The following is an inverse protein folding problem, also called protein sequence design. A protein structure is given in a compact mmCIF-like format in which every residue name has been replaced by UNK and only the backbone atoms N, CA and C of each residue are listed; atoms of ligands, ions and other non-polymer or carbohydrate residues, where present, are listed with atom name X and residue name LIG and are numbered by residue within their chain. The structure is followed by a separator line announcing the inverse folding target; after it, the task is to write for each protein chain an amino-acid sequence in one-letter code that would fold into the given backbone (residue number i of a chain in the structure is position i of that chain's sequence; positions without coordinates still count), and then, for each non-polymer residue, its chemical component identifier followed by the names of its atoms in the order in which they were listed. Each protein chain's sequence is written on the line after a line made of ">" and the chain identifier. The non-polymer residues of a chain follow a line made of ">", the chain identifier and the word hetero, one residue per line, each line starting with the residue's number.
data_IF_441191427918
#
_entry.id   IF_441191427918
#
_cell.length_a   1.000
_cell.length_b   1.000
_cell.length_c   1.000
_cell.angle_alpha   90.00
_cell.angle_beta   90.00
_cell.angle_gamma   90.00
#
_symmetry.space_group_name_H-M   'P 1'
#
loop_
_entity.id
_entity.type
_entity.pdbx_description
1 polymer ?
#
# COMPACT_ATOMS: atom_id res chain seq x y z
N UNK A 1 17.77 -14.97 6.56
CA UNK A 1 17.54 -15.89 5.82
C UNK A 1 18.63 -16.16 4.80
N UNK A 2 19.02 -17.23 5.09
CA UNK A 2 20.71 -17.44 4.07
C UNK A 2 20.39 -18.50 2.85
N UNK A 3 19.74 -18.05 2.00
CA UNK A 3 19.28 -18.57 0.50
C UNK A 3 20.61 -18.20 -0.71
N UNK A 4 21.08 -19.25 -1.39
CA UNK A 4 22.30 -19.45 -2.12
C UNK A 4 21.14 -18.17 -3.60
N UNK A 5 21.64 -17.27 -4.31
CA UNK A 5 21.23 -16.63 -4.83
C UNK A 5 20.52 -17.77 -6.20
N UNK A 6 21.20 -18.84 -6.73
CA UNK A 6 20.53 -19.86 -7.41
C UNK A 6 19.49 -20.50 -6.97
N UNK A 7 18.96 -20.47 -5.40
CA UNK A 7 18.04 -21.21 -4.54
C UNK A 7 17.28 -20.66 -4.37
N UNK A 8 16.72 -19.15 -5.13
CA UNK A 8 15.81 -18.16 -4.52
C UNK A 8 14.60 -18.69 -4.86
N UNK A 9 14.52 -18.64 -6.26
CA UNK A 9 13.62 -18.80 -6.85
C UNK A 9 12.67 -20.23 -6.99
N UNK A 10 14.07 -20.93 -6.76
CA UNK A 10 13.30 -22.74 -6.50
C UNK A 10 12.54 -22.24 -4.82
N UNK A 11 12.83 -21.90 -4.17
CA UNK A 11 12.57 -21.83 -2.36
C UNK A 11 11.55 -21.28 -3.35
N UNK A 12 10.96 -19.80 -3.86
CA UNK A 12 9.92 -19.06 -3.61
C UNK A 12 8.84 -20.06 -4.28
N UNK A 13 9.07 -20.40 -5.50
CA UNK A 13 8.63 -22.12 -6.12
C UNK A 13 8.27 -22.85 -4.90
N UNK A 14 8.90 -23.28 -4.28
CA UNK A 14 8.06 -24.44 -3.16
C UNK A 14 7.36 -24.07 -2.11
N UNK A 15 7.80 -22.68 -1.63
CA UNK A 15 6.90 -22.07 -0.65
C UNK A 15 5.66 -21.70 -1.30
N UNK A 16 5.37 -21.14 -2.06
CA UNK A 16 3.99 -20.83 -2.77
C UNK A 16 3.05 -22.62 -2.67
N UNK A 17 3.81 -23.10 -3.64
CA UNK A 17 3.65 -24.68 -4.05
C UNK A 17 2.85 -25.08 -2.46
N UNK A 18 3.53 -24.86 -1.28
CA UNK A 18 3.11 -25.25 -0.19
C UNK A 18 1.65 -24.42 0.54
N UNK A 19 1.79 -23.22 0.65
CA UNK A 19 0.61 -22.34 0.80
C UNK A 19 -0.64 -23.06 -0.24
N UNK A 20 -0.25 -22.55 -1.08
CA UNK A 20 -1.51 -23.24 -2.09
C UNK A 20 -1.86 -24.92 -1.58
N UNK A 21 -1.26 -25.97 -1.10
CA UNK A 21 -1.37 -27.25 -0.74
C UNK A 21 -1.78 -27.50 0.53
N UNK A 22 -1.67 -26.31 1.76
CA UNK A 22 -2.09 -26.33 2.86
C UNK A 22 -3.54 -26.10 3.07
N UNK A 23 -4.46 -25.79 2.57
CA UNK A 23 -5.57 -25.09 2.30
C UNK A 23 -5.70 -23.87 3.33
N UNK A 24 -5.03 -22.94 3.56
CA UNK A 24 -5.20 -22.01 4.68
C UNK A 24 -6.13 -20.98 4.54
N UNK A 25 -6.53 -20.50 5.43
CA UNK A 25 -7.69 -19.50 5.77
C UNK A 25 -6.80 -18.46 4.99
N UNK A 26 -7.93 -17.12 4.12
CA UNK A 26 -6.78 -16.55 3.50
C UNK A 26 -6.35 -15.40 3.82
N UNK A 27 -6.61 -14.92 5.47
CA UNK A 27 -5.94 -13.99 6.40
C UNK A 27 -4.32 -14.76 6.47
N UNK A 28 -4.02 -15.97 6.81
CA UNK A 28 -2.37 -16.58 7.17
C UNK A 28 -2.34 -16.89 5.85
N UNK A 29 -2.66 -16.80 4.69
CA UNK A 29 -2.17 -17.14 2.93
C UNK A 29 -1.73 -15.79 2.84
N UNK A 30 -2.18 -14.86 3.05
CA UNK A 30 -2.53 -13.44 2.97
C UNK A 30 -1.05 -12.67 3.60
N UNK A 31 -0.84 -13.32 5.13
CA UNK A 31 -0.02 -12.79 5.86
C UNK A 31 1.73 -13.67 5.37
N UNK A 32 1.51 -15.15 4.96
CA UNK A 32 3.04 -15.49 4.69
C UNK A 32 3.15 -15.18 3.19
N UNK A 33 1.90 -15.12 2.59
CA UNK A 33 2.52 -14.62 1.17
C UNK A 33 3.27 -13.09 0.92
N UNK A 34 2.72 -12.50 1.82
CA UNK A 34 3.50 -11.14 2.50
C UNK A 34 5.14 -10.88 2.89
N UNK A 35 5.14 -12.50 3.69
CA UNK A 35 6.52 -12.57 4.50
C UNK A 35 7.61 -13.07 3.31
N UNK A 36 6.85 -13.78 2.53
CA UNK A 36 8.00 -14.86 1.26
C UNK A 36 8.40 -13.19 0.41
N UNK A 37 7.20 -12.50 -0.04
CA UNK A 37 7.59 -11.29 -1.00
C UNK A 37 8.46 -10.23 -0.15
N UNK A 38 8.60 -9.78 0.86
CA UNK A 38 9.20 -9.02 1.89
C UNK A 38 10.68 -9.49 1.65
N UNK A 39 10.98 -10.97 1.94
CA UNK A 39 12.42 -11.65 2.88
C UNK A 39 12.87 -12.08 1.11
N UNK A 40 11.87 -12.46 0.50
CA UNK A 40 12.44 -13.09 -1.24
C UNK A 40 12.57 -12.16 -1.97
N UNK A 41 12.78 -11.20 -2.15
CA UNK A 41 13.25 -10.64 -3.19
C UNK A 41 14.06 -10.78 -4.02
N UNK A 42 13.94 -11.39 -5.90
CA UNK A 42 14.09 -11.34 -6.66
C UNK A 42 14.62 -11.01 -7.76
N UNK A 43 15.68 -10.83 -8.36
CA UNK A 43 15.87 -10.25 -9.55
C UNK A 43 15.15 -10.65 -10.87
N UNK A 44 15.24 -10.09 -11.57
CA UNK A 44 14.71 -10.20 -13.09
C UNK A 44 14.97 -11.60 -13.36
N UNK A 45 16.37 -12.25 -13.78
CA UNK A 45 16.94 -13.30 -14.09
C UNK A 45 16.08 -14.36 -13.04
N UNK A 46 16.40 -14.02 -11.71
CA UNK A 46 15.98 -15.01 -10.46
C UNK A 46 13.89 -14.97 -10.67
N UNK A 47 13.05 -13.76 -11.10
CA UNK A 47 12.06 -14.16 -11.72
C UNK A 47 11.87 -14.98 -13.06
N UNK A 48 12.24 -15.05 -13.67
CA UNK A 48 12.58 -15.76 -15.14
C UNK A 48 12.66 -17.13 -14.50
N UNK A 49 13.84 -17.80 -13.80
CA UNK A 49 14.04 -18.85 -13.31
C UNK A 49 12.57 -18.82 -12.56
N UNK A 50 11.83 -17.96 -11.56
CA UNK A 50 10.90 -18.46 -10.77
C UNK A 50 9.58 -19.02 -11.68
N UNK A 51 9.15 -17.89 -13.36
CA UNK A 51 8.69 -18.63 -13.92
C UNK A 51 8.30 -19.94 -14.78
N UNK A 52 9.58 -20.53 -14.83
CA UNK A 52 10.13 -21.46 -15.33
C UNK A 52 10.00 -23.11 -14.39
N UNK A 53 9.93 -22.67 -13.19
CA UNK A 53 9.86 -23.85 -11.83
C UNK A 53 8.26 -23.69 -11.70
N UNK A 54 6.98 -22.31 -11.72
CA UNK A 54 5.56 -22.76 -11.90
C UNK A 54 5.21 -23.38 -13.35
N UNK A 55 5.78 -23.21 -14.31
CA UNK A 55 5.32 -24.26 -15.52
C UNK A 55 5.78 -25.61 -15.35
N UNK A 56 6.39 -26.28 -14.79
CA UNK A 56 6.30 -27.76 -13.76
C UNK A 56 6.08 -28.23 -12.94
N UNK A 57 4.68 -26.97 -12.62
CA UNK A 57 3.88 -27.40 -11.09
C UNK A 57 2.92 -28.13 -11.85
N UNK A 58 1.86 -28.96 -10.82
CA UNK A 58 0.82 -29.72 -11.60
C UNK A 58 0.01 -28.24 -11.63
N UNK A 59 -1.86 -28.56 -12.94
CA UNK A 59 -2.39 -27.59 -13.29
C UNK A 59 -3.21 -26.81 -12.08
N UNK A 60 -3.55 -27.70 -11.34
CA UNK A 60 -4.44 -27.38 -10.06
C UNK A 60 -4.09 -27.03 -8.71
N UNK A 61 -2.23 -27.23 -8.40
CA UNK A 61 -1.74 -26.01 -7.38
C UNK A 61 -1.68 -24.93 -8.01
N UNK A 62 -0.81 -24.79 -9.50
CA UNK A 62 -0.47 -23.40 -10.36
C UNK A 62 -2.25 -22.73 -10.53
N UNK A 63 -2.89 -22.95 -10.72
CA UNK A 63 -4.46 -22.39 -10.14
C UNK A 63 -4.79 -21.68 -9.30
N UNK A 64 -4.43 -22.90 -8.57
CA UNK A 64 -4.97 -22.04 -6.55
C UNK A 64 -3.80 -21.21 -6.29
N UNK A 65 -2.85 -20.96 -6.69
CA UNK A 65 -1.81 -20.06 -6.74
C UNK A 65 -1.55 -18.84 -7.49
N UNK A 66 -2.35 -18.64 -8.58
CA UNK A 66 -2.34 -17.98 -9.20
C UNK A 66 -2.70 -17.05 -8.93
N UNK A 67 -4.69 -17.52 -8.39
CA UNK A 67 -5.86 -16.63 -8.04
C UNK A 67 -5.31 -15.78 -6.70
N UNK A 68 -4.26 -16.75 -5.55
CA UNK A 68 -4.07 -15.83 -4.72
C UNK A 68 -3.17 -15.02 -5.28
N UNK A 69 -1.78 -15.26 -6.16
CA UNK A 69 -1.15 -14.22 -6.37
C UNK A 69 -1.25 -12.87 -7.13
N UNK A 70 -2.68 -12.68 -7.99
CA UNK A 70 -3.32 -11.84 -8.64
C UNK A 70 -4.35 -11.22 -7.71
N UNK A 71 -4.83 -11.76 -6.55
CA UNK A 71 -5.71 -11.07 -5.81
C UNK A 71 -4.30 -10.03 -4.83
N UNK A 72 -3.61 -10.67 -4.67
CA UNK A 72 -2.55 -9.73 -3.09
C UNK A 72 -2.00 -8.64 -4.41
N UNK A 73 -1.76 -8.86 -5.81
CA UNK A 73 -0.79 -7.88 -6.03
C UNK A 73 -2.59 -6.65 -6.72
N UNK A 74 -3.21 -6.99 -7.17
CA UNK A 74 -4.50 -6.40 -7.41
C UNK A 74 -4.80 -5.35 -5.97
N UNK A 75 -4.76 -6.48 -4.78
CA UNK A 75 -4.98 -5.15 -3.69
C UNK A 75 -3.79 -4.58 -3.32
N UNK A 76 -2.96 -4.78 -3.33
CA UNK A 76 -1.33 -3.97 -3.01
C UNK A 76 -1.23 -2.77 -4.21
N UNK A 77 -1.67 -2.91 -5.59
CA UNK A 77 -2.17 -1.85 -6.64
C UNK A 77 -2.89 -1.05 -6.23
N UNK A 78 -4.35 -1.40 -5.21
CA UNK A 78 -4.95 -0.66 -5.11
C UNK A 78 -4.43 0.12 -4.00
N UNK A 79 -3.71 -0.34 -2.59
CA UNK A 79 -3.11 0.11 -1.93
C UNK A 79 -2.57 1.53 -1.83
N UNK A 80 -1.72 0.82 -2.95
CA UNK A 80 -0.42 1.71 -3.19
C UNK A 80 -1.12 3.23 -4.70
N UNK A 81 -2.37 2.83 -4.82
CA UNK A 81 -3.07 4.11 -5.53
C UNK A 81 -3.78 4.74 -4.62
N UNK A 82 -4.11 4.25 -3.10
CA UNK A 82 -4.71 4.83 -2.13
C UNK A 82 -3.45 5.73 -1.61
N UNK A 83 -2.44 5.29 -1.32
CA UNK A 83 -1.72 5.82 0.04
C UNK A 83 -1.01 7.10 -1.43
N UNK A 84 -0.92 6.72 -2.63
CA UNK A 84 -0.82 7.66 -3.46
C UNK A 84 -1.17 8.88 -3.47
N UNK A 85 -2.28 8.90 -3.69
CA UNK A 85 -3.56 10.12 -3.60
C UNK A 85 -4.16 10.73 -2.05
N UNK A 86 -3.62 10.24 -0.98
CA UNK A 86 -3.40 10.24 0.16
C UNK A 86 -2.13 11.35 0.35
N UNK A 87 -1.14 11.21 -0.06
CA UNK A 87 0.04 11.95 0.13
C UNK A 87 0.16 13.25 -0.98
N UNK A 88 -0.62 12.84 -2.18
CA UNK A 88 -0.30 13.71 -3.53
C UNK A 88 -1.83 15.08 -2.68
N UNK A 89 -2.96 15.10 -2.05
CA UNK A 89 -3.84 15.69 -1.78
C UNK A 89 -3.27 16.62 -0.34
N UNK A 90 -2.61 15.73 0.16
CA UNK A 90 -1.76 16.17 1.65
C UNK A 90 -1.09 17.62 1.00
N UNK A 91 0.11 17.05 0.01
CA UNK A 91 1.21 17.64 -0.74
C UNK A 91 0.06 19.47 -1.18
N UNK A 92 -0.81 18.78 -1.78
CA UNK A 92 -1.24 19.53 -2.89
C UNK A 92 -2.46 20.90 -1.64
N UNK A 93 -2.88 20.42 -1.01
CA UNK A 93 -3.64 21.39 0.17
C UNK A 93 -2.36 22.41 1.20
N UNK A 94 -0.98 21.48 1.44
CA UNK A 94 -0.04 22.22 1.94
C UNK A 94 0.62 23.70 0.60
N UNK A 95 0.73 22.47 -0.43
CA UNK A 95 1.00 24.04 -1.28
C UNK A 95 0.29 25.09 -1.13
N UNK A 96 -0.83 24.68 -1.48
CA UNK A 96 -2.03 25.96 -1.62
C UNK A 96 -1.99 27.12 -0.54
N UNK A 97 -2.20 26.22 1.02
CA UNK A 97 -2.03 27.35 1.85
C UNK A 97 -0.96 28.29 2.11
N UNK A 98 0.97 27.31 1.45
CA UNK A 98 2.08 28.34 1.66
C UNK A 98 1.51 29.43 0.58
N UNK A 99 1.26 28.82 -1.03
CA UNK A 99 1.04 30.69 -2.08
C UNK A 99 -0.18 31.18 -1.11
N UNK A 100 -0.97 30.69 -0.25
CA UNK A 100 -2.00 31.73 -0.19
C UNK A 100 -1.59 32.42 1.78
N UNK A 101 -0.72 32.02 2.36
CA UNK A 101 -0.79 32.90 3.61
C UNK A 101 0.90 32.65 4.19
N UNK A 102 2.23 32.60 3.00
CA UNK A 102 3.82 32.73 2.61
C UNK A 102 3.65 31.46 3.69
N UNK A 103 3.71 31.72 5.10
CA UNK A 103 4.06 30.83 6.10
C UNK A 103 3.34 30.01 6.85
N UNK A 104 2.87 29.06 6.84
CA UNK A 104 2.49 27.61 7.53
C UNK A 104 2.93 27.25 9.05
N UNK A 105 2.24 27.40 9.98
CA UNK A 105 2.42 26.73 11.89
C UNK A 105 3.00 24.81 10.85
N UNK A 106 4.16 25.24 11.51
CA UNK A 106 4.60 23.39 11.61
C UNK A 106 3.30 22.33 12.38
N UNK A 107 2.37 23.00 13.02
CA UNK A 107 1.06 22.25 13.67
C UNK A 107 -0.04 21.75 12.30
N UNK A 108 -0.12 22.62 11.39
CA UNK A 108 -1.04 22.31 10.71
C UNK A 108 0.16 21.44 9.58
N UNK A 109 1.02 21.24 9.14
CA UNK A 109 1.54 20.57 8.31
C UNK A 109 1.60 18.66 9.11
N UNK A 110 1.87 18.73 9.79
CA UNK A 110 1.67 17.75 10.81
C UNK A 110 0.28 17.25 11.20
N UNK A 111 -0.46 17.97 10.93
CA UNK A 111 -1.99 17.19 11.01
C UNK A 111 -2.25 17.14 9.89
N UNK A 112 -2.02 17.54 8.98
CA UNK A 112 -2.74 17.32 7.41
C UNK A 112 -1.63 15.91 6.85
N UNK A 113 -0.42 16.23 7.82
CA UNK A 113 0.41 14.67 7.24
C UNK A 113 -0.22 13.37 8.01
N UNK A 114 -0.56 13.55 8.96
CA UNK A 114 -1.70 12.83 9.70
C UNK A 114 -3.04 12.13 9.23
N UNK A 115 -3.54 12.70 8.42
CA UNK A 115 -4.57 12.33 7.50
C UNK A 115 -4.90 11.57 6.44
N UNK A 116 -5.07 10.03 6.79
CA UNK A 116 -5.15 9.26 5.88
C UNK A 116 -6.42 9.40 5.24
N UNK A 117 -7.42 9.92 5.66
CA UNK A 117 -8.65 10.03 5.12
C UNK A 117 -9.55 10.64 4.22
N UNK A 118 -9.56 10.04 2.76
CA UNK A 118 -9.52 10.65 1.73
C UNK A 118 -11.07 11.50 1.90
N UNK A 119 -12.09 11.54 2.16
CA UNK A 119 -12.93 12.62 1.90
C UNK A 119 -12.76 13.65 2.98
N UNK A 120 -12.12 13.30 4.33
CA UNK A 120 -11.81 14.69 5.03
C UNK A 120 -10.24 15.32 4.29
N UNK A 121 -8.99 14.59 3.92
CA UNK A 121 -8.94 15.16 2.48
C UNK A 121 -9.67 16.39 1.39
N UNK A 122 -10.33 15.87 1.09
CA UNK A 122 -11.13 16.26 -0.02
C UNK A 122 -11.95 17.73 0.60
N UNK A 123 -12.59 17.91 1.82
CA UNK A 123 -12.87 18.60 2.29
C UNK A 123 -12.05 19.97 2.49
N UNK A 124 -10.99 19.61 2.76
CA UNK A 124 -9.49 20.17 3.43
C UNK A 124 -9.37 20.81 2.17
N UNK A 125 -9.24 19.92 1.06
CA UNK A 125 -8.16 20.93 -0.20
C UNK A 125 -9.40 21.81 -0.59
N UNK A 126 -10.24 21.98 -0.55
CA UNK A 126 -11.64 22.91 -0.48
C UNK A 126 -11.80 24.19 -0.04
N UNK A 127 -11.29 23.91 1.57
CA UNK A 127 -11.17 24.51 2.80
C UNK A 127 -9.81 25.42 2.62
N UNK A 128 -8.68 24.78 1.93
CA UNK A 128 -7.49 25.56 2.01
C UNK A 128 -7.74 26.84 0.73
N UNK A 129 -8.59 26.75 -0.53
CA UNK A 129 -8.98 27.38 -1.07
C UNK A 129 -10.19 28.67 -0.75
N UNK A 130 -10.93 28.28 0.21
CA UNK A 130 -11.90 29.23 0.53
C UNK A 130 -11.87 29.88 1.80
N UNK A 131 -10.83 29.33 3.01
CA UNK A 131 -10.75 30.12 4.07
C UNK A 131 -9.87 31.40 4.02
N UNK A 132 -10.26 32.43 4.52
CA UNK A 132 -9.68 33.30 4.98
C UNK A 132 -8.54 34.25 5.74
N UNK A 133 -7.99 32.79 6.84
CA UNK A 133 -7.51 32.96 7.48
C UNK A 133 -6.29 31.40 7.51
N UNK A 134 -5.18 31.10 8.34
CA UNK A 134 -5.01 30.24 8.62
C UNK A 134 -5.52 29.06 9.69
N UNK A 135 -6.38 30.38 10.81
CA UNK A 135 -7.16 30.01 12.07
C UNK A 135 -8.76 29.73 11.84
N UNK A 136 -9.33 30.16 10.38
CA UNK A 136 -10.24 29.63 9.87
C UNK A 136 -10.18 28.36 8.95
N UNK A 137 -8.90 27.79 8.84
CA UNK A 137 -8.87 26.26 8.25
C UNK A 137 -8.43 24.82 9.23
N UNK A 138 -10.15 24.73 9.69
CA UNK A 138 -10.15 24.10 10.50
C UNK A 138 -9.60 22.13 10.17
N UNK A 139 -8.48 22.12 10.55
CA UNK A 139 -7.63 20.29 10.29
C UNK A 139 -8.52 19.70 11.09
N UNK A 140 -8.95 19.60 11.94
CA UNK A 140 -9.81 19.22 12.74
C UNK A 140 -11.41 19.14 13.11
N UNK A 141 -11.84 18.04 11.81
CA UNK A 141 -13.62 17.93 11.23
C UNK A 141 -13.55 17.24 13.34
N UNK A 142 -14.78 18.37 13.39
CA UNK A 142 -15.17 18.42 15.02
C UNK A 142 -14.31 19.29 16.10
N UNK A 143 -14.72 20.62 17.00
CA UNK A 143 -15.27 21.03 17.65
C UNK A 143 -16.42 21.06 18.30
N UNK A 144 -17.46 20.20 17.00
CA UNK A 144 -19.19 20.17 17.84
C UNK A 144 -19.30 18.88 17.54
N UNK A 145 -19.41 17.78 18.25
CA UNK A 145 -20.01 16.62 18.44
C UNK A 145 -19.56 16.57 20.50
N UNK A 146 -20.43 17.39 20.91
CA UNK A 146 -20.63 17.64 21.89
C UNK A 146 -22.22 17.51 22.57
N UNK A 147 -23.14 17.03 22.14
CA UNK A 147 -24.15 16.86 23.02
C UNK A 147 -24.99 15.62 23.01
#
# INVERSE_FOLDING_TARGET
>A
MRIAPSDRAQVKAECLRLLATLELNPEKMEFISGFIGTYLRLTEDEEEQFKQALERMDLTTKERMMQFVTDWQEKGRQEGRQEGQITQRQEDILRILEVRFEEIPDEIRELVGKIEEIEVLGTLLVQSVTAQSLEAFDVCGERNNTQ
#
